data_IF_851565348629
#
_entry.id   IF_851565348629
#
_cell.length_a   1.000
_cell.length_b   1.000
_cell.length_c   1.000
_cell.angle_alpha   90.00
_cell.angle_beta   90.00
_cell.angle_gamma   90.00
#
_symmetry.space_group_name_H-M   'P 1'
#
loop_
_entity.id
_entity.type
_entity.pdbx_description
1 polymer ?
#
# COMPACT_ATOMS: atom_id res chain seq x y z
N UNK A 1 -22.07 -51.57 0.95
CA UNK A 1 -20.82 -51.73 0.79
C UNK A 1 -20.18 -50.30 -0.15
N UNK A 2 -19.13 -49.76 1.26
CA UNK A 2 -18.40 -50.04 1.67
C UNK A 2 -18.24 -48.93 2.66
N UNK A 3 -18.25 -48.84 3.78
CA UNK A 3 -17.76 -47.84 4.91
C UNK A 3 -16.64 -48.53 5.78
N UNK A 4 -15.43 -48.02 5.80
CA UNK A 4 -14.62 -48.66 6.65
C UNK A 4 -13.54 -47.71 7.19
N UNK A 5 -14.10 -46.84 8.16
CA UNK A 5 -12.68 -46.78 9.15
C UNK A 5 -11.77 -45.71 9.61
N UNK A 6 -12.18 -44.47 9.91
CA UNK A 6 -11.65 -44.25 11.44
C UNK A 6 -10.61 -45.31 11.45
N UNK A 7 -8.88 -44.54 11.68
CA UNK A 7 -7.99 -44.82 12.53
C UNK A 7 -7.13 -43.61 13.08
N UNK A 8 -7.71 -42.83 13.82
CA UNK A 8 -6.15 -42.67 14.80
C UNK A 8 -4.82 -43.02 14.88
N UNK A 9 -4.18 -42.30 14.09
CA UNK A 9 -2.87 -43.35 15.21
C UNK A 9 -2.07 -42.10 15.23
N UNK A 10 -2.32 -42.04 16.62
CA UNK A 10 -1.57 -41.46 17.43
C UNK A 10 0.14 -41.13 17.39
N UNK A 11 0.60 -40.20 16.62
CA UNK A 11 1.75 -40.07 17.04
C UNK A 11 2.35 -39.50 18.13
N UNK A 12 3.04 -39.73 19.05
CA UNK A 12 3.95 -39.59 20.06
C UNK A 12 4.95 -38.69 19.64
N UNK A 13 5.33 -37.53 19.49
CA UNK A 13 6.48 -36.69 19.68
C UNK A 13 7.45 -36.92 20.91
N UNK A 14 8.38 -37.78 20.43
CA UNK A 14 9.54 -37.44 21.01
C UNK A 14 10.17 -36.48 21.45
N UNK A 15 10.53 -35.81 22.73
CA UNK A 15 11.06 -34.99 23.40
C UNK A 15 13.02 -34.79 22.88
N UNK A 16 12.95 -33.82 22.31
CA UNK A 16 14.21 -33.24 22.04
C UNK A 16 14.50 -32.31 23.05
N UNK A 17 15.90 -32.26 23.41
CA UNK A 17 16.56 -31.65 24.91
C UNK A 17 16.66 -30.23 23.95
N UNK A 18 16.34 -29.67 25.13
CA UNK A 18 16.72 -28.19 24.90
C UNK A 18 17.91 -27.55 24.50
N UNK A 19 18.39 -26.91 23.59
CA UNK A 19 19.29 -26.30 22.65
C UNK A 19 19.38 -24.63 23.56
N UNK A 20 20.01 -24.17 24.42
CA UNK A 20 20.32 -22.82 25.47
C UNK A 20 21.21 -22.45 24.28
N UNK A 21 21.36 -21.13 23.75
CA UNK A 21 22.07 -20.23 23.39
C UNK A 21 21.46 -18.60 23.54
N UNK A 22 21.90 -18.43 24.84
CA UNK A 22 22.26 -16.59 25.04
C UNK A 22 23.07 -16.40 23.81
N UNK A 23 22.13 -15.18 23.35
CA UNK A 23 22.37 -14.27 22.25
C UNK A 23 22.34 -13.23 23.07
N UNK A 24 22.93 -11.74 23.41
CA UNK A 24 23.18 -10.95 24.04
C UNK A 24 23.13 -9.71 22.95
N UNK A 25 22.28 -8.89 23.45
CA UNK A 25 21.55 -7.91 22.01
C UNK A 25 22.75 -6.92 22.14
N UNK A 26 22.99 -6.64 20.63
CA UNK A 26 23.61 -5.70 19.88
C UNK A 26 22.52 -4.53 19.32
N UNK A 27 23.27 -3.22 20.05
CA UNK A 27 22.28 -2.25 20.04
C UNK A 27 21.73 -1.58 18.10
N UNK A 28 21.18 -1.88 18.78
CA UNK A 28 20.40 -1.43 16.83
C UNK A 28 21.09 0.15 16.43
N UNK A 29 21.99 -0.02 15.39
CA UNK A 29 22.40 1.35 14.99
C UNK A 29 21.19 2.05 14.30
N UNK A 30 21.17 3.34 14.38
CA UNK A 30 20.07 4.56 13.84
C UNK A 30 20.39 4.13 11.99
N UNK A 31 19.44 3.56 12.18
CA UNK A 31 19.51 3.90 10.02
C UNK A 31 19.31 5.17 9.26
N UNK A 32 20.58 5.28 9.04
CA UNK A 32 20.53 6.79 8.26
C UNK A 32 19.78 7.04 7.23
N UNK A 33 18.73 7.53 7.14
CA UNK A 33 17.88 7.75 6.06
C UNK A 33 18.15 8.58 4.56
N UNK A 34 19.50 9.02 4.85
CA UNK A 34 19.89 10.35 3.61
C UNK A 34 20.11 9.83 2.61
N UNK A 35 19.60 9.92 1.55
CA UNK A 35 19.64 9.58 -0.26
C UNK A 35 21.41 9.96 -0.07
N UNK A 36 22.17 9.00 -1.18
CA UNK A 36 23.82 9.16 -1.68
C UNK A 36 23.45 10.47 -1.97
N UNK A 37 22.70 10.98 -2.74
CA UNK A 37 22.92 12.38 -3.20
C UNK A 37 23.07 13.38 -2.51
N UNK A 38 22.84 13.18 -1.18
CA UNK A 38 22.75 14.15 -0.40
C UNK A 38 23.92 14.32 0.60
N UNK A 39 24.83 12.73 0.67
CA UNK A 39 25.73 12.84 1.57
C UNK A 39 26.92 13.22 1.01
N UNK A 40 27.42 13.23 -0.64
CA UNK A 40 28.43 14.16 -1.16
C UNK A 40 27.93 15.85 -1.66
N UNK A 41 26.62 16.44 -1.04
CA UNK A 41 26.66 17.73 -1.25
C UNK A 41 27.97 17.93 -0.72
N UNK A 42 29.20 18.97 -1.02
CA UNK A 42 30.38 19.19 -0.91
C UNK A 42 29.85 20.75 0.18
N UNK A 43 30.29 20.40 1.28
CA UNK A 43 30.65 21.22 2.30
C UNK A 43 30.84 22.50 2.13
N UNK A 44 31.56 22.82 0.91
CA UNK A 44 32.01 23.96 0.53
C UNK A 44 31.48 24.50 -1.21
N UNK A 45 30.09 23.62 -0.85
CA UNK A 45 28.83 24.39 -1.80
C UNK A 45 28.31 25.47 -0.84
N UNK A 46 29.18 26.30 -0.10
CA UNK A 46 29.27 27.50 0.15
C UNK A 46 28.60 28.48 -0.93
N UNK A 47 27.10 28.85 -0.44
CA UNK A 47 26.96 29.88 -1.26
C UNK A 47 28.59 31.16 -1.71
N UNK A 48 29.05 31.39 -2.46
CA UNK A 48 29.72 32.21 -3.29
C UNK A 48 29.67 33.36 -1.97
N UNK A 49 30.77 33.35 -1.03
CA UNK A 49 30.94 34.71 -0.58
C UNK A 49 31.98 35.28 -1.02
N UNK A 50 30.98 36.85 -1.91
CA UNK A 50 31.84 37.49 -2.40
C UNK A 50 32.87 38.16 -1.95
N UNK A 51 34.04 38.46 -2.47
CA UNK A 51 35.48 38.97 -2.12
C UNK A 51 34.82 40.58 -1.48
N UNK A 52 34.89 40.71 -0.21
CA UNK A 52 34.49 42.26 0.68
C UNK A 52 35.76 43.11 0.35
N UNK A 53 35.43 43.76 -0.88
CA UNK A 53 35.82 44.99 -1.21
C UNK A 53 34.84 46.16 -0.74
N UNK A 54 35.87 46.95 0.23
CA UNK A 54 35.34 47.86 1.09
C UNK A 54 35.28 49.07 0.53
N UNK A 55 34.75 49.25 -0.87
CA UNK A 55 34.95 50.39 -1.26
C UNK A 55 33.62 51.06 -2.81
N UNK A 56 32.63 50.47 -2.60
CA UNK A 56 31.49 50.54 -3.74
C UNK A 56 30.14 50.39 -2.92
N UNK A 57 30.13 51.55 -2.01
CA UNK A 57 28.69 51.87 -1.32
C UNK A 57 27.62 52.24 -2.10
N UNK A 58 27.08 52.23 -3.38
CA UNK A 58 26.04 52.21 -4.38
C UNK A 58 25.56 51.31 -4.95
N UNK A 59 25.68 50.23 -5.18
CA UNK A 59 25.09 49.24 -5.90
C UNK A 59 25.07 47.94 -5.56
N UNK A 60 24.63 47.70 -4.34
CA UNK A 60 24.08 46.14 -3.79
C UNK A 60 22.59 46.35 -3.81
N UNK A 61 21.89 45.62 -4.72
CA UNK A 61 20.49 45.33 -4.32
C UNK A 61 20.55 45.39 -3.14
N UNK A 62 19.44 45.95 -2.55
CA UNK A 62 18.90 45.69 -0.72
C UNK A 62 18.49 44.19 -0.51
N UNK A 63 19.22 43.64 -0.48
CA UNK A 63 18.29 42.13 -0.30
C UNK A 63 17.99 41.51 1.43
N UNK A 64 17.98 42.80 2.15
CA UNK A 64 17.22 42.88 3.62
C UNK A 64 15.61 41.79 3.05
N UNK A 65 15.93 40.93 4.16
CA UNK A 65 14.10 40.24 3.88
C UNK A 65 13.40 41.43 4.29
N UNK A 66 12.08 41.60 3.74
CA UNK A 66 10.95 42.61 4.08
C UNK A 66 10.53 41.49 5.33
N UNK A 67 10.49 42.37 6.13
CA UNK A 67 9.72 42.24 7.71
C UNK A 67 8.73 41.81 7.54
N UNK A 68 7.58 42.06 6.89
CA UNK A 68 5.97 41.53 6.55
C UNK A 68 6.38 40.43 5.98
N UNK A 69 7.00 40.40 4.98
CA UNK A 69 7.49 38.95 3.53
C UNK A 69 7.63 37.73 5.04
N UNK A 70 8.57 38.12 5.46
CA UNK A 70 9.67 36.97 6.72
C UNK A 70 8.02 36.35 7.23
N UNK A 71 7.52 38.12 7.93
CA UNK A 71 6.08 36.97 8.53
C UNK A 71 4.94 36.61 8.42
N UNK A 72 4.39 37.01 7.19
CA UNK A 72 3.90 35.93 6.52
C UNK A 72 4.27 34.57 5.89
N UNK A 73 5.63 34.79 5.40
CA UNK A 73 6.06 33.11 5.23
C UNK A 73 5.91 32.17 6.78
N UNK A 74 6.65 32.71 7.93
CA UNK A 74 6.46 32.29 9.04
C UNK A 74 4.68 31.51 9.17
N UNK A 75 3.72 32.21 9.13
CA UNK A 75 2.84 32.38 9.67
C UNK A 75 2.15 30.79 8.58
N UNK A 76 2.39 31.06 7.51
CA UNK A 76 2.52 29.69 5.97
C UNK A 76 3.10 28.24 6.43
N UNK A 77 4.53 28.60 6.59
CA UNK A 77 5.00 27.63 7.48
C UNK A 77 4.55 26.85 8.59
N UNK A 78 4.06 27.87 9.79
CA UNK A 78 3.32 26.91 10.54
C UNK A 78 1.99 26.62 10.50
N UNK A 79 1.68 27.20 9.56
CA UNK A 79 0.09 26.51 8.98
C UNK A 79 0.76 24.94 8.50
N UNK A 80 0.89 24.87 7.41
CA UNK A 80 1.63 23.77 7.06
C UNK A 80 2.69 22.68 8.02
N UNK A 81 3.41 23.01 8.92
CA UNK A 81 3.77 22.46 9.72
C UNK A 81 2.42 21.30 10.66
N UNK A 82 1.74 22.64 10.90
CA UNK A 82 0.51 22.01 12.16
C UNK A 82 -0.79 20.86 11.20
N UNK A 83 -0.43 21.00 9.94
CA UNK A 83 -1.63 20.03 8.62
C UNK A 83 -0.66 18.73 8.93
N UNK A 84 0.82 19.19 8.77
CA UNK A 84 1.52 17.66 8.70
C UNK A 84 1.57 17.17 9.98
N UNK A 85 1.98 17.57 11.61
CA UNK A 85 1.69 17.22 12.20
C UNK A 85 0.30 16.52 12.85
N UNK A 86 -0.77 17.13 12.40
CA UNK A 86 -2.59 16.39 12.37
C UNK A 86 -2.12 15.12 11.50
N UNK A 87 -1.65 15.25 10.13
CA UNK A 87 -1.56 13.99 9.74
C UNK A 87 -0.94 12.71 9.97
N UNK A 88 0.56 13.56 11.08
CA UNK A 88 1.03 12.18 11.64
C UNK A 88 0.35 11.80 13.43
N UNK A 89 -0.69 12.36 13.68
CA UNK A 89 -1.76 12.44 14.78
C UNK A 89 -2.43 11.28 14.48
N UNK A 90 -2.82 11.66 13.18
CA UNK A 90 -4.16 10.30 12.93
C UNK A 90 -3.46 8.91 12.16
N UNK A 91 -2.54 9.23 11.17
CA UNK A 91 -1.84 8.51 10.67
C UNK A 91 -1.39 7.47 12.17
N UNK A 92 -0.88 8.09 12.92
CA UNK A 92 -0.48 6.99 14.07
C UNK A 92 -0.98 6.25 14.86
N UNK A 93 -2.18 6.66 15.02
CA UNK A 93 -3.76 6.26 16.08
C UNK A 93 -3.97 5.25 14.95
N UNK A 94 -3.98 5.31 13.73
CA UNK A 94 -4.27 4.18 12.52
C UNK A 94 -3.45 3.21 12.23
N UNK A 95 -1.84 3.36 12.88
CA UNK A 95 -1.21 2.19 12.71
C UNK A 95 -1.21 2.30 11.36
N UNK A 96 -0.94 3.42 10.50
CA UNK A 96 -0.64 3.21 8.82
C UNK A 96 0.68 4.13 8.71
N UNK A 97 1.51 4.47 9.75
CA UNK A 97 3.02 5.06 9.45
C UNK A 97 3.83 3.72 8.88
N UNK A 98 5.29 4.36 8.07
CA UNK A 98 5.98 3.44 7.60
C UNK A 98 6.56 2.30 8.76
N UNK A 99 6.73 1.32 8.47
CA UNK A 99 6.94 0.57 9.82
C UNK A 99 5.81 0.00 10.75
N UNK A 100 4.49 0.21 10.89
CA UNK A 100 3.94 0.09 11.78
C UNK A 100 2.76 -1.17 11.21
N UNK A 101 2.62 -1.20 9.53
CA UNK A 101 2.25 -2.62 9.39
C UNK A 101 3.26 -3.83 9.86
N UNK A 102 2.50 -4.87 10.18
CA UNK A 102 3.14 -6.30 10.94
C UNK A 102 4.21 -6.61 9.87
N UNK A 103 3.70 -6.79 9.07
CA UNK A 103 4.35 -7.32 7.92
C UNK A 103 5.91 -6.60 7.08
N UNK A 104 5.77 -5.50 7.73
CA UNK A 104 7.55 -4.90 7.29
C UNK A 104 8.35 -5.43 8.53
N UNK A 105 8.17 -6.10 9.71
CA UNK A 105 8.70 -7.11 10.60
C UNK A 105 9.75 -8.06 9.84
N UNK A 106 10.86 -8.31 10.15
CA UNK A 106 11.66 -9.60 9.94
C UNK A 106 11.22 -10.60 9.76
N UNK A 107 10.47 -10.40 11.16
CA UNK A 107 9.83 -11.93 11.86
C UNK A 107 8.48 -12.34 11.23
N UNK A 108 7.73 -11.61 10.65
CA UNK A 108 7.19 -11.77 9.81
C UNK A 108 6.58 -13.22 8.78
N UNK A 109 5.83 -13.96 9.40
CA UNK A 109 6.07 -15.58 8.21
C UNK A 109 4.91 -14.90 7.68
N UNK A 110 6.22 -14.74 6.10
CA UNK A 110 4.66 -14.23 5.19
C UNK A 110 4.63 -16.27 4.13
N UNK A 111 3.59 -16.47 4.09
CA UNK A 111 2.74 -17.22 3.72
C UNK A 111 1.72 -17.63 2.77
N UNK A 112 1.83 -18.16 1.70
CA UNK A 112 3.56 -19.10 1.28
C UNK A 112 4.05 -18.26 1.11
N UNK A 113 5.55 -18.80 0.74
CA UNK A 113 6.31 -18.12 0.83
C UNK A 113 7.18 -16.81 -0.84
N UNK A 114 7.37 -16.24 -0.73
CA UNK A 114 7.49 -15.50 -2.05
C UNK A 114 8.34 -16.50 -3.32
N UNK A 115 8.05 -16.28 -4.23
CA UNK A 115 8.78 -16.80 -4.99
C UNK A 115 10.21 -16.49 -5.16
N UNK A 116 10.77 -17.55 -5.82
CA UNK A 116 12.40 -17.10 -5.60
C UNK A 116 12.62 -16.16 -6.64
N UNK A 117 13.85 -15.40 -5.99
CA UNK A 117 14.08 -13.98 -7.32
C UNK A 117 14.28 -14.83 -8.19
N UNK A 118 14.00 -14.15 -9.70
CA UNK A 118 14.42 -14.81 -10.51
C UNK A 118 15.71 -14.40 -11.24
N UNK A 119 16.46 -13.88 -10.86
CA UNK A 119 18.05 -13.39 -10.88
C UNK A 119 18.88 -13.15 -9.61
N UNK A 120 19.77 -13.85 -9.19
CA UNK A 120 20.97 -14.41 -10.45
C UNK A 120 20.43 -16.05 -10.66
N UNK A 121 20.26 -16.83 -11.52
CA UNK A 121 20.16 -17.94 -11.99
C UNK A 121 20.50 -18.98 -10.67
N UNK A 122 20.14 -20.12 -10.07
CA UNK A 122 20.99 -20.59 -9.35
C UNK A 122 22.25 -21.56 -9.65
N UNK A 123 23.23 -21.49 -9.50
CA UNK A 123 24.25 -22.46 -9.97
C UNK A 123 23.99 -23.93 -10.66
N UNK A 124 23.91 -24.13 -11.27
CA UNK A 124 23.54 -25.45 -11.73
C UNK A 124 22.59 -25.52 -12.82
N UNK A 125 21.98 -24.39 -13.30
CA UNK A 125 21.19 -24.71 -14.52
C UNK A 125 19.58 -24.71 -14.44
N UNK A 126 18.81 -25.45 -13.32
CA UNK A 126 17.97 -25.81 -13.07
C UNK A 126 16.52 -24.52 -12.96
N UNK A 127 16.60 -24.30 -14.00
CA UNK A 127 15.40 -23.25 -13.85
C UNK A 127 14.57 -23.67 -12.89
N UNK A 128 14.74 -22.96 -11.63
CA UNK A 128 13.09 -22.82 -10.48
C UNK A 128 12.34 -22.00 -10.98
N UNK A 129 12.46 -21.55 -12.64
CA UNK A 129 10.98 -21.19 -12.74
C UNK A 129 9.92 -22.13 -12.17
N UNK A 130 9.57 -21.54 -11.25
CA UNK A 130 8.01 -22.05 -10.53
C UNK A 130 7.03 -21.85 -12.12
N UNK A 131 6.75 -22.83 -12.47
CA UNK A 131 5.64 -22.96 -13.47
C UNK A 131 5.00 -21.90 -13.32
N UNK A 132 5.27 -21.13 -14.54
CA UNK A 132 4.60 -19.89 -14.65
C UNK A 132 2.83 -19.90 -15.43
N UNK A 133 2.45 -21.25 -15.00
CA UNK A 133 1.53 -21.63 -15.92
C UNK A 133 -0.35 -21.84 -14.90
N UNK A 134 -1.23 -21.06 -15.35
CA UNK A 134 -2.69 -21.06 -14.27
C UNK A 134 -3.07 -22.21 -13.29
N UNK A 135 -1.70 -23.52 -13.02
CA UNK A 135 -2.08 -24.36 -12.02
C UNK A 135 -1.23 -24.29 -11.37
N UNK A 136 -0.56 -23.52 -11.10
CA UNK A 136 0.93 -23.50 -10.29
C UNK A 136 0.38 -21.97 -9.13
N UNK A 137 -0.42 -21.43 -9.82
CA UNK A 137 -0.38 -20.37 -8.58
C UNK A 137 -1.62 -21.01 -7.87
N UNK A 138 -1.31 -20.10 -6.59
CA UNK A 138 -1.94 -21.54 -5.40
C UNK A 138 -1.54 -22.72 -5.02
N UNK A 139 -0.94 -23.41 -5.56
CA UNK A 139 -0.67 -24.75 -5.63
C UNK A 139 0.04 -24.90 -4.42
N UNK A 140 0.92 -24.01 -3.52
CA UNK A 140 1.87 -23.67 -2.63
C UNK A 140 1.09 -23.49 -1.78
N UNK A 141 -0.54 -22.96 -1.91
CA UNK A 141 -1.19 -22.29 -0.53
C UNK A 141 -2.54 -24.05 0.33
N UNK A 142 -1.42 -24.14 1.08
CA UNK A 142 -2.50 -25.12 2.23
C UNK A 142 -3.31 -24.54 3.29
N UNK A 143 -4.84 -24.55 2.68
CA UNK A 143 -5.30 -23.84 4.16
C UNK A 143 -5.10 -24.23 5.46
N UNK A 144 -4.90 -25.06 5.54
CA UNK A 144 -4.77 -25.99 7.26
C UNK A 144 -2.92 -25.59 7.70
N UNK A 145 -2.42 -24.85 6.78
CA UNK A 145 -1.12 -24.82 7.25
C UNK A 145 -0.91 -23.14 7.94
N UNK A 146 -2.29 -22.00 7.27
CA UNK A 146 -2.90 -20.67 7.57
C UNK A 146 -2.68 -20.84 9.02
N UNK A 147 -1.63 -19.91 9.79
CA UNK A 147 -1.73 -19.85 11.40
C UNK A 147 -2.80 -19.02 11.69
N UNK A 148 -4.24 -19.41 11.71
CA UNK A 148 -5.39 -18.46 12.22
C UNK A 148 -5.12 -18.21 13.75
N UNK A 149 -5.00 -16.44 13.86
CA UNK A 149 -4.54 -16.20 15.51
C UNK A 149 -6.22 -17.01 16.70
N UNK A 150 -5.63 -17.34 17.15
CA UNK A 150 -6.64 -17.92 18.61
C UNK A 150 -7.85 -16.64 18.89
N UNK A 151 -8.26 -17.43 19.83
CA UNK A 151 -9.37 -16.10 20.39
C UNK A 151 -8.23 -15.19 21.45
N UNK A 152 -8.50 -14.26 21.37
CA UNK A 152 -7.90 -12.88 22.72
C UNK A 152 -8.64 -12.55 24.01
N UNK A 153 -7.92 -12.47 25.05
CA UNK A 153 -8.03 -12.05 26.62
C UNK A 153 -8.86 -10.48 26.65
N UNK A 154 -8.19 -10.20 25.24
CA UNK A 154 -8.80 -8.17 25.29
C UNK A 154 -10.94 -8.41 25.09
N UNK A 155 -11.25 -7.43 25.56
CA UNK A 155 -11.99 -6.68 25.38
C UNK A 155 -12.66 -5.74 24.63
N UNK A 156 -13.74 -5.52 23.84
CA UNK A 156 -14.18 -4.51 23.07
C UNK A 156 -15.72 -3.91 23.66
N UNK A 157 -16.16 -2.76 23.05
CA UNK A 157 -17.51 -2.23 23.71
C UNK A 157 -17.48 -0.94 22.54
N UNK A 158 -18.61 -0.61 22.02
CA UNK A 158 -19.11 0.30 21.33
C UNK A 158 -19.15 1.47 21.75
N UNK A 159 -18.29 2.67 22.28
CA UNK A 159 -18.35 3.83 23.02
C UNK A 159 -19.68 4.56 22.57
N UNK A 160 -20.23 5.57 23.41
CA UNK A 160 -21.15 6.27 23.00
C UNK A 160 -21.17 7.40 21.62
N UNK A 161 -19.88 7.45 21.15
CA UNK A 161 -19.23 8.03 20.00
C UNK A 161 -19.48 6.94 18.76
N UNK A 162 -20.24 5.76 19.04
CA UNK A 162 -19.77 4.91 17.72
C UNK A 162 -18.70 4.41 17.34
N UNK A 163 -17.48 4.74 18.18
CA UNK A 163 -16.36 3.76 18.23
C UNK A 163 -15.99 2.77 18.49
N UNK A 164 -15.86 1.48 18.49
CA UNK A 164 -15.25 -0.08 19.01
C UNK A 164 -13.69 0.52 19.77
N UNK A 165 -13.92 0.43 21.36
CA UNK A 165 -12.73 0.70 21.83
C UNK A 165 -12.37 -0.84 22.29
N UNK A 166 -11.00 -0.89 22.39
CA UNK A 166 -10.39 -2.24 22.95
C UNK A 166 -9.93 -2.16 24.80
N UNK A 167 -10.11 -3.28 25.43
CA UNK A 167 -9.55 -2.79 26.85
C UNK A 167 -9.13 -4.26 27.18
N UNK A 168 -8.07 -3.95 28.24
CA UNK A 168 -7.08 -5.20 28.53
C UNK A 168 -7.83 -6.21 29.31
N UNK A 169 -8.81 -5.68 30.21
CA UNK A 169 -9.24 -6.47 31.66
C UNK A 169 -10.83 -5.31 31.33
N UNK A 170 -11.76 -6.37 32.10
CA UNK A 170 -13.11 -6.14 32.13
C UNK A 170 -13.19 -5.46 32.96
N UNK A 171 -12.22 -4.68 34.20
CA UNK A 171 -12.54 -3.35 35.38
C UNK A 171 -12.44 -2.62 34.43
N UNK A 172 -11.38 -2.71 33.65
CA UNK A 172 -10.93 -1.15 32.73
C UNK A 172 -11.87 -0.78 31.91
N UNK A 173 -13.26 -1.90 31.40
CA UNK A 173 -14.45 -1.55 30.79
C UNK A 173 -15.40 -0.69 31.33
N UNK A 174 -15.32 -1.53 32.85
CA UNK A 174 -16.16 -0.66 33.80
C UNK A 174 -15.89 0.92 34.03
N UNK A 175 -14.28 0.91 33.72
CA UNK A 175 -13.45 2.48 33.72
C UNK A 175 -13.98 3.25 32.86
N UNK A 176 -13.79 2.52 32.06
CA UNK A 176 -13.95 3.58 30.20
C UNK A 176 -12.70 3.72 30.49
N UNK A 177 -11.39 3.29 30.37
CA UNK A 177 -10.04 3.23 30.19
C UNK A 177 -9.62 2.38 29.03
N UNK A 178 -10.10 2.77 27.77
CA UNK A 178 -9.36 2.11 26.60
C UNK A 178 -7.79 2.37 26.55
N UNK A 179 -7.16 0.93 26.00
CA UNK A 179 -5.49 0.88 25.39
C UNK A 179 -4.84 2.01 24.38
N UNK A 180 -6.16 2.47 23.39
CA UNK A 180 -5.64 3.17 22.22
C UNK A 180 -6.65 4.40 22.63
N UNK A 181 -6.34 5.81 23.09
CA UNK A 181 -6.95 6.78 22.80
C UNK A 181 -7.41 7.74 21.24
N UNK A 182 -8.62 7.22 20.96
CA UNK A 182 -8.93 7.80 19.37
C UNK A 182 -10.23 8.74 19.66
N UNK A 183 -9.22 9.84 18.90
CA UNK A 183 -9.78 11.09 18.63
C UNK A 183 -10.91 11.11 18.25
N UNK A 184 -12.05 12.07 19.12
CA UNK A 184 -13.60 12.01 19.31
C UNK A 184 -13.87 12.63 17.39
N UNK A 185 -15.32 12.17 17.32
CA UNK A 185 -15.77 12.88 16.18
C UNK A 185 -15.48 14.45 16.08
N UNK A 186 -15.87 15.53 17.19
CA UNK A 186 -15.70 16.64 17.52
C UNK A 186 -14.22 16.57 16.99
N UNK A 187 -13.26 16.40 17.58
CA UNK A 187 -11.89 16.89 17.52
C UNK A 187 -11.72 16.59 15.81
N UNK A 188 -12.26 15.27 15.11
CA UNK A 188 -11.85 15.31 14.00
C UNK A 188 -12.36 16.40 13.12
N UNK A 189 -13.48 16.91 13.22
CA UNK A 189 -14.19 17.85 12.94
C UNK A 189 -13.73 19.20 12.69
N UNK A 190 -13.18 19.64 14.11
CA UNK A 190 -12.44 21.03 14.31
C UNK A 190 -10.81 20.83 13.74
N UNK A 191 -10.32 19.56 13.55
CA UNK A 191 -8.81 19.45 12.80
C UNK A 191 -9.39 19.80 11.32
N UNK A 192 -10.28 19.10 10.64
CA UNK A 192 -10.62 18.92 9.54
C UNK A 192 -11.36 20.36 9.21
N UNK A 193 -11.79 21.39 9.79
CA UNK A 193 -11.94 22.83 9.91
C UNK A 193 -10.71 23.77 9.55
N UNK A 194 -9.93 23.14 10.29
CA UNK A 194 -8.54 23.97 10.07
C UNK A 194 -7.85 23.59 9.29
N UNK A 195 -7.92 22.36 8.54
CA UNK A 195 -7.28 22.00 7.48
C UNK A 195 -7.89 22.51 6.29
N UNK A 196 -9.74 22.33 6.11
CA UNK A 196 -10.35 23.50 5.36
C UNK A 196 -10.16 24.78 5.23
N UNK A 197 -9.50 25.49 6.03
CA UNK A 197 -9.26 26.93 6.37
C UNK A 197 -8.03 26.73 5.69
N UNK A 198 -7.19 26.61 5.72
CA UNK A 198 -5.69 26.56 5.05
C UNK A 198 -5.58 26.28 3.75
N UNK A 199 -6.26 24.93 3.32
CA UNK A 199 -6.64 24.79 2.25
C UNK A 199 -6.95 26.21 1.00
N UNK A 200 -8.42 26.88 1.93
CA UNK A 200 -9.23 27.88 1.52
C UNK A 200 -8.22 29.12 1.21
N UNK A 201 -7.64 29.09 2.36
CA UNK A 201 -6.66 30.39 2.11
C UNK A 201 -5.49 30.61 0.63
N UNK A 202 -6.29 31.96 0.25
CA UNK A 202 -5.50 32.35 -1.28
C UNK A 202 -3.76 32.42 -1.15
N UNK A 203 -3.05 33.27 -0.14
CA UNK A 203 -1.79 33.19 -0.18
C UNK A 203 -1.29 32.17 -0.09
N UNK A 204 -1.99 30.94 1.11
CA UNK A 204 -1.49 29.65 1.03
C UNK A 204 -1.33 28.93 -0.41
N UNK A 205 -2.42 29.10 -1.14
CA UNK A 205 -3.15 28.94 -2.47
C UNK A 205 -1.56 28.83 -3.52
N UNK A 206 -1.30 29.98 -3.20
CA UNK A 206 -0.51 31.09 -4.37
C UNK A 206 0.98 30.43 -4.26
N UNK A 207 1.27 30.90 -2.95
CA UNK A 207 2.88 29.84 -2.01
C UNK A 207 2.96 28.15 -2.85
N UNK A 208 1.43 27.32 -2.65
CA UNK A 208 1.91 26.40 -2.86
C UNK A 208 2.12 26.36 -4.11
N UNK A 209 1.21 26.76 -5.00
CA UNK A 209 1.49 26.65 -6.80
C UNK A 209 2.55 27.28 -7.44
N UNK A 210 3.36 28.03 -6.68
CA UNK A 210 4.32 29.01 -7.13
C UNK A 210 5.52 27.91 -6.48
N UNK A 211 5.40 27.37 -5.25
CA UNK A 211 6.46 25.87 -5.13
C UNK A 211 6.51 24.51 -5.65
N UNK A 212 5.35 24.57 -6.14
CA UNK A 212 5.14 23.36 -6.90
C UNK A 212 5.52 23.19 -8.69
N UNK A 213 5.25 24.40 -9.15
CA UNK A 213 5.79 25.11 -10.84
C UNK A 213 7.63 25.30 -10.26
N UNK A 214 7.98 25.96 -9.32
CA UNK A 214 9.22 26.01 -9.27
C UNK A 214 9.74 24.21 -8.91
N UNK A 215 9.45 23.45 -8.56
CA UNK A 215 9.50 22.16 -8.58
C UNK A 215 9.86 20.96 -9.83
N UNK A 216 8.67 21.39 -10.18
CA UNK A 216 8.58 20.97 -11.62
C UNK A 216 9.31 21.36 -13.10
N UNK A 217 9.82 22.82 -12.75
CA UNK A 217 10.93 23.33 -13.22
C UNK A 217 12.20 23.29 -12.79
N UNK A 218 12.62 22.72 -11.58
CA UNK A 218 13.61 21.95 -10.99
C UNK A 218 14.27 20.44 -11.86
N UNK A 219 12.78 19.58 -11.83
CA UNK A 219 12.47 18.40 -12.11
C UNK A 219 13.05 18.50 -13.49
N UNK A 220 12.49 19.34 -14.75
CA UNK A 220 12.70 19.68 -16.23
C UNK A 220 13.99 19.90 -16.07
N UNK A 221 14.64 20.62 -15.53
CA UNK A 221 16.14 21.26 -15.74
C UNK A 221 17.03 19.90 -14.92
N UNK A 222 16.71 19.15 -14.35
CA UNK A 222 17.16 17.71 -13.78
C UNK A 222 17.41 17.20 -15.17
N UNK A 223 16.24 16.64 -15.97
CA UNK A 223 16.09 15.68 -17.05
C UNK A 223 17.26 16.72 -18.34
N UNK A 224 16.75 17.43 -18.38
CA UNK A 224 17.59 18.25 -19.92
C UNK A 224 19.36 17.95 -19.36
N UNK A 225 19.57 17.89 -17.75
CA UNK A 225 21.46 17.54 -17.90
C UNK A 225 21.61 16.66 -18.10
N UNK A 226 20.71 15.35 -17.41
CA UNK A 226 20.57 14.23 -16.78
C UNK A 226 20.48 13.00 -17.77
N UNK A 227 19.48 13.57 -18.77
CA UNK A 227 18.62 12.38 -19.34
C UNK A 227 19.82 11.36 -19.76
N UNK A 228 20.83 11.81 -20.53
CA UNK A 228 21.85 10.68 -21.03
C UNK A 228 22.41 9.82 -19.94
N UNK A 229 23.13 10.73 -18.90
CA UNK A 229 23.66 9.63 -17.84
C UNK A 229 22.48 8.62 -17.69
N UNK A 230 20.92 9.21 -16.82
CA UNK A 230 20.21 8.01 -16.32
C UNK A 230 19.76 6.56 -17.63
N UNK A 231 19.95 7.07 -18.98
CA UNK A 231 19.89 6.52 -19.76
C UNK A 231 21.23 5.29 -19.93
N UNK A 232 22.10 6.11 -19.18
CA UNK A 232 23.61 4.86 -19.81
C UNK A 232 23.58 4.25 -18.25
N UNK A 233 23.37 4.28 -17.71
CA UNK A 233 22.90 3.75 -16.20
C UNK A 233 21.74 2.59 -16.28
N UNK A 234 21.00 2.95 -16.48
CA UNK A 234 20.05 1.85 -17.65
C UNK A 234 20.22 0.88 -18.32
N UNK A 235 20.83 1.54 -19.44
CA UNK A 235 21.25 0.26 -20.09
C UNK A 235 22.47 -0.96 -19.76
N UNK A 236 23.67 -0.30 -18.75
CA UNK A 236 24.27 -1.03 -18.03
C UNK A 236 23.36 -1.95 -16.91
N UNK A 237 22.41 -2.18 -16.79
CA UNK A 237 21.87 -2.78 -15.81
C UNK A 237 20.81 -4.31 -16.74
N UNK A 238 21.48 -5.35 -17.13
CA UNK A 238 21.18 -6.58 -18.34
C UNK A 238 19.46 -6.53 -17.58
N UNK A 239 18.70 -6.65 -18.37
CA UNK A 239 17.40 -7.68 -17.79
C UNK A 239 16.29 -6.73 -16.87
N UNK A 240 16.60 -5.43 -16.74
CA UNK A 240 15.79 -4.50 -15.79
C UNK A 240 15.11 -3.38 -16.96
N UNK A 241 14.23 -3.75 -17.68
CA UNK A 241 13.51 -2.60 -19.30
C UNK A 241 12.63 -2.85 -18.28
N UNK A 242 11.66 -2.27 -19.16
CA UNK A 242 9.91 -2.10 -18.99
C UNK A 242 9.25 -3.21 -18.56
N UNK A 243 9.99 -4.44 -19.53
CA UNK A 243 8.63 -5.57 -19.13
C UNK A 243 9.45 -6.59 -18.02
N UNK A 244 10.40 -6.30 -17.38
CA UNK A 244 11.12 -7.19 -16.48
C UNK A 244 11.17 -6.45 -14.92
N UNK A 245 10.59 -5.20 -14.76
CA UNK A 245 10.43 -4.49 -13.08
C UNK A 245 9.19 -4.89 -13.44
N UNK A 246 8.74 -5.44 -12.00
CA UNK A 246 7.55 -5.67 -11.02
C UNK A 246 6.87 -4.34 -11.24
N UNK A 247 5.67 -4.31 -11.89
CA UNK A 247 4.07 -3.40 -11.60
C UNK A 247 3.35 -4.10 -10.96
N UNK A 248 2.64 -3.22 -9.80
CA UNK A 248 1.52 -3.32 -9.32
C UNK A 248 0.47 -2.68 -9.87
N UNK A 249 -0.40 -2.80 -9.88
CA UNK A 249 -1.83 -2.10 -10.11
C UNK A 249 -2.51 -1.70 -8.67
N UNK A 250 -2.31 -0.98 -8.06
CA UNK A 250 -2.69 -0.62 -6.76
C UNK A 250 -4.50 0.42 -6.56
N UNK A 251 -5.21 0.39 -7.42
CA UNK A 251 -6.40 0.60 -7.73
C UNK A 251 -7.65 -0.19 -8.66
N UNK A 252 -7.24 -1.50 -8.10
CA UNK A 252 -8.35 -2.60 -9.00
C UNK A 252 -9.57 -2.86 -7.65
N UNK A 253 -10.95 -2.71 -9.04
CA UNK A 253 -11.98 -3.03 -8.40
C UNK A 253 -12.32 -4.72 -8.56
N UNK A 254 -12.16 -5.52 -7.69
CA UNK A 254 -12.55 -7.19 -7.80
C UNK A 254 -13.19 -7.29 -8.86
N UNK A 255 -14.55 -7.03 -8.69
CA UNK A 255 -15.55 -7.44 -9.97
C UNK A 255 -15.23 -6.85 -11.38
N UNK A 256 -14.59 -5.95 -11.75
CA UNK A 256 -13.92 -5.40 -13.15
C UNK A 256 -12.61 -5.80 -13.27
N UNK A 257 -11.59 -6.48 -12.80
CA UNK A 257 -10.35 -7.24 -12.94
C UNK A 257 -10.31 -7.98 -14.06
N UNK A 258 -11.25 -8.25 -15.21
CA UNK A 258 -11.55 -9.16 -15.77
C UNK A 258 -12.17 -8.28 -17.49
N UNK A 259 -11.14 -8.85 -18.41
CA UNK A 259 -11.04 -8.28 -19.52
C UNK A 259 -12.58 -8.75 -19.79
N UNK A 260 -13.52 -8.04 -20.52
CA UNK A 260 -14.97 -8.18 -21.30
C UNK A 260 -14.81 -9.72 -22.26
N UNK A 261 -13.72 -9.26 -23.14
CA UNK A 261 -14.20 -10.57 -24.04
C UNK A 261 -13.49 -12.05 -23.76
N UNK A 262 -12.48 -12.00 -22.29
CA UNK A 262 -12.28 -13.00 -21.01
C UNK A 262 -13.60 -13.51 -20.83
N UNK A 263 -14.36 -12.72 -19.88
CA UNK A 263 -15.67 -13.28 -19.59
C UNK A 263 -16.72 -13.48 -20.83
N UNK A 264 -16.84 -13.17 -21.92
CA UNK A 264 -18.09 -13.30 -22.79
C UNK A 264 -17.52 -14.61 -22.93
N UNK A 265 -16.14 -15.25 -23.69
CA UNK A 265 -15.73 -16.65 -23.76
C UNK A 265 -15.80 -17.33 -22.19
N UNK A 266 -15.72 -17.22 -21.49
CA UNK A 266 -16.41 -17.96 -19.93
C UNK A 266 -17.72 -17.90 -20.21
N UNK A 267 -18.19 -17.13 -20.17
CA UNK A 267 -19.73 -17.45 -20.07
C UNK A 267 -20.46 -18.33 -21.33
N UNK A 268 -19.76 -18.20 -22.15
CA UNK A 268 -19.79 -18.86 -23.56
C UNK A 268 -19.33 -20.21 -23.11
N UNK A 269 -18.49 -20.92 -22.75
CA UNK A 269 -17.56 -21.71 -22.28
C UNK A 269 -18.59 -22.66 -21.42
N UNK A 270 -19.32 -22.03 -20.30
CA UNK A 270 -19.73 -22.88 -19.47
C UNK A 270 -21.86 -23.07 -19.53
N UNK A 271 -21.80 -22.24 -20.92
CA UNK A 271 -22.85 -22.61 -21.54
C UNK A 271 -23.00 -24.17 -22.56
N UNK A 272 -21.69 -23.94 -22.83
CA UNK A 272 -21.59 -25.33 -23.96
C UNK A 272 -21.71 -26.40 -22.80
N UNK A 273 -20.50 -26.07 -21.90
CA UNK A 273 -20.08 -27.72 -21.26
C UNK A 273 -20.55 -27.93 -20.01
N UNK A 274 -21.69 -26.92 -19.40
CA UNK A 274 -22.22 -27.27 -18.27
C UNK A 274 -23.20 -27.07 -18.31
N UNK A 275 -24.35 -27.16 -18.87
CA UNK A 275 -25.68 -26.14 -19.04
C UNK A 275 -26.26 -26.47 -17.84
N UNK A 276 -26.80 -27.98 -17.55
CA UNK A 276 -27.51 -27.80 -16.66
C UNK A 276 -27.31 -28.20 -14.94
N UNK A 277 -25.82 -26.97 -14.63
CA UNK A 277 -25.64 -26.53 -13.38
C UNK A 277 -26.90 -25.79 -13.08
N UNK A 278 -27.36 -25.88 -11.95
CA UNK A 278 -28.18 -25.03 -11.24
C UNK A 278 -27.42 -23.93 -10.72
N UNK A 279 -28.01 -22.64 -11.03
CA UNK A 279 -27.38 -21.39 -10.53
C UNK A 279 -27.91 -20.53 -10.11
N UNK A 280 -29.26 -20.63 -9.86
CA UNK A 280 -30.35 -19.21 -9.57
C UNK A 280 -31.48 -20.16 -9.00
N UNK A 281 -31.97 -19.43 -7.59
CA UNK A 281 -33.55 -20.09 -6.83
C UNK A 281 -34.14 -18.76 -7.11
N UNK A 282 -35.17 -18.34 -7.76
CA UNK A 282 -35.89 -17.65 -8.00
C UNK A 282 -37.73 -18.36 -8.40
N UNK A 283 -38.69 -17.63 -7.64
CA UNK A 283 -39.71 -18.34 -7.65
C UNK A 283 -40.24 -19.50 -7.38
N UNK A 284 -39.57 -19.82 -6.03
CA UNK A 284 -39.87 -20.95 -5.11
C UNK A 284 -38.91 -22.26 -6.26
N UNK A 285 -38.19 -21.88 -7.73
CA UNK A 285 -37.94 -22.98 -8.52
C UNK A 285 -36.43 -22.82 -8.31
N UNK A 286 -35.34 -23.73 -8.54
CA UNK A 286 -34.02 -23.83 -8.75
C UNK A 286 -34.06 -23.73 -10.62
N UNK A 287 -33.25 -23.25 -10.73
CA UNK A 287 -33.43 -22.51 -12.32
C UNK A 287 -31.93 -23.04 -12.91
N UNK A 288 -31.80 -23.87 -14.02
CA UNK A 288 -30.57 -24.18 -14.37
C UNK A 288 -30.02 -23.18 -15.28
N UNK A 289 -28.74 -22.98 -15.69
CA UNK A 289 -28.14 -22.00 -16.26
C UNK A 289 -28.69 -21.95 -17.58
N UNK A 290 -29.20 -23.57 -18.33
CA UNK A 290 -29.68 -23.10 -19.43
C UNK A 290 -31.14 -22.67 -19.14
N UNK A 291 -32.04 -22.85 -18.51
CA UNK A 291 -33.54 -22.28 -18.22
C UNK A 291 -33.14 -20.60 -17.59
N UNK A 292 -31.89 -20.05 -17.00
CA UNK A 292 -32.19 -18.75 -16.84
C UNK A 292 -31.71 -18.32 -18.52
N UNK A 293 -31.12 -18.59 -19.23
CA UNK A 293 -30.98 -17.89 -20.60
C UNK A 293 -32.05 -17.91 -21.12
N UNK A 294 -33.28 -18.81 -21.61
CA UNK A 294 -34.14 -19.56 -21.94
C UNK A 294 -34.79 -18.41 -21.59
N UNK A 295 -35.30 -17.68 -20.21
CA UNK A 295 -35.40 -16.52 -19.31
C UNK A 295 -35.85 -15.50 -19.99
N UNK A 296 -34.26 -14.90 -20.31
CA UNK A 296 -33.72 -13.82 -20.82
C UNK A 296 -33.91 -13.91 -22.46
N UNK A 297 -34.66 -14.90 -22.94
CA UNK A 297 -34.76 -14.60 -24.72
C UNK A 297 -33.33 -14.55 -25.29
N UNK A 298 -31.92 -15.08 -24.71
CA UNK A 298 -30.76 -14.69 -24.96
C UNK A 298 -30.81 -16.23 -25.55
N UNK A 299 -29.49 -16.46 -26.65
CA UNK A 299 -28.43 -17.33 -26.74
C UNK A 299 -27.60 -17.51 -26.38
N UNK A 300 -26.44 -18.34 -26.51
CA UNK A 300 -25.00 -18.42 -26.39
C UNK A 300 -24.43 -17.57 -27.72
N UNK A 301 -25.31 -17.41 -28.82
CA UNK A 301 -24.81 -17.05 -29.66
C UNK A 301 -24.88 -15.55 -30.16
N UNK A 302 -26.27 -14.92 -29.55
CA UNK A 302 -26.60 -13.66 -29.81
C UNK A 302 -25.69 -12.85 -28.81
N UNK A 303 -25.31 -13.44 -27.30
CA UNK A 303 -24.44 -12.89 -25.98
C UNK A 303 -22.76 -12.45 -27.73
N UNK A 304 -23.26 -11.01 -27.32
CA UNK A 304 -22.22 -10.29 -27.59
C UNK A 304 -21.85 -9.21 -26.12
N UNK A 305 -20.51 -8.55 -26.51
CA UNK A 305 -20.00 -7.58 -25.18
C UNK A 305 -20.99 -6.60 -24.75
N UNK A 306 -21.82 -5.96 -26.71
CA UNK A 306 -22.37 -4.66 -25.87
C UNK A 306 -23.93 -5.48 -25.43
N UNK A 307 -24.28 -6.50 -25.82
CA UNK A 307 -25.52 -7.26 -24.78
C UNK A 307 -25.07 -7.51 -22.88
N UNK A 308 -24.04 -7.78 -23.18
CA UNK A 308 -23.29 -7.53 -21.55
C UNK A 308 -23.21 -6.67 -20.33
N UNK A 309 -23.52 -5.58 -21.51
CA UNK A 309 -24.08 -4.59 -20.20
C UNK A 309 -23.06 -4.04 -19.77
N UNK A 310 -21.70 -4.59 -19.58
CA UNK A 310 -20.07 -4.09 -19.22
C UNK A 310 -19.83 -3.03 -19.60
N UNK A 311 -20.75 -1.82 -19.28
CA UNK A 311 -19.77 -0.67 -19.17
C UNK A 311 -18.74 -0.17 -18.00
N UNK A 312 -18.15 0.63 -17.80
CA UNK A 312 -17.44 0.93 -16.63
C UNK A 312 -18.06 2.55 -16.59
N UNK A 313 -19.43 2.76 -15.54
CA UNK A 313 -19.52 3.68 -14.69
C UNK A 313 -18.51 4.40 -14.24
N UNK A 314 -17.61 5.09 -14.81
CA UNK A 314 -16.89 6.07 -14.47
C UNK A 314 -17.70 7.22 -13.20
#
# INVERSE_FOLDING_TARGET
>A
EDNKYLAHETYKPQAGAPISAVATPVPIASLDTTPENLRNVDGNAAIMEEPTNENDNNLRPNFAPNDEVTRELKELYTNFQKCLDLREKYMRVSCQRVGDNPSDKDDWVIYPPPPPPSWPAPPGGTKMRVSDGPGSIGSDFVREEVKIPGQCDMWYELDDTGIFQVYETKDEVARKNPIIQVPTPKEYFVDLDFILSVISDGPTKSFAFRRLKYLESKWNMYILLNEYEELAEAKRVPHRDFYNVRKVDTHVHHSSCMNQKHLLRFIKSKMKKTPDDVVIFRDGKNLTLRQVFESLDLTAYDLSIDTLDMHVSF
#
